data_IF_284430651483
#
_entry.id   IF_284430651483
#
_cell.length_a   1.000
_cell.length_b   1.000
_cell.length_c   1.000
_cell.angle_alpha   90.00
_cell.angle_beta   90.00
_cell.angle_gamma   90.00
#
_symmetry.space_group_name_H-M   'P 1'
#
loop_
_entity.id
_entity.type
_entity.pdbx_description
1 polymer ?
#
# COMPACT_ATOMS: atom_id res chain seq x y z
N UNK A 1 0.16 -0.01 4.59
CA UNK A 1 -1.13 1.03 4.48
C UNK A 1 -0.41 1.23 2.72
N UNK A 2 -0.99 1.69 2.25
CA UNK A 2 -0.45 2.85 0.95
C UNK A 2 -0.88 4.05 0.78
N UNK A 3 -0.19 4.90 -0.06
CA UNK A 3 -0.44 6.07 0.35
C UNK A 3 -0.79 6.23 -1.41
N UNK A 4 -1.47 7.83 -1.76
CA UNK A 4 -1.82 7.95 -2.97
C UNK A 4 -0.59 8.45 -4.03
N UNK A 5 -0.13 8.54 -5.04
CA UNK A 5 0.76 8.77 -6.14
C UNK A 5 1.17 10.13 -6.08
N UNK A 6 0.54 10.81 -5.34
CA UNK A 6 1.00 12.63 -4.90
C UNK A 6 1.68 12.25 -4.12
N UNK A 7 1.66 11.51 -3.20
CA UNK A 7 2.31 11.53 -1.38
C UNK A 7 3.17 10.83 -1.59
N UNK A 8 3.35 10.11 -2.23
CA UNK A 8 4.62 9.01 -2.39
C UNK A 8 5.84 10.02 -3.46
N UNK A 9 5.23 10.25 -4.19
CA UNK A 9 6.11 11.75 -5.16
C UNK A 9 6.62 12.63 -3.83
N UNK A 10 6.04 13.26 -2.95
CA UNK A 10 6.53 14.16 -1.51
C UNK A 10 7.28 13.78 -0.67
N UNK A 11 6.74 11.95 -0.44
CA UNK A 11 8.35 11.36 0.08
C UNK A 11 9.16 11.37 -0.84
N UNK A 12 9.31 10.82 -1.54
CA UNK A 12 10.59 10.89 -2.99
C UNK A 12 11.21 11.96 -2.97
N UNK A 13 10.64 12.74 -3.33
CA UNK A 13 11.36 14.54 -3.05
C UNK A 13 11.98 14.75 -2.17
N UNK A 14 11.76 14.39 -0.83
CA UNK A 14 12.54 14.70 0.60
C UNK A 14 13.88 14.04 0.27
N UNK A 15 13.90 12.88 -0.35
CA UNK A 15 15.46 11.87 -1.17
C UNK A 15 16.15 12.17 -2.30
N UNK A 16 15.33 13.33 -2.69
CA UNK A 16 16.37 13.52 -3.84
C UNK A 16 16.54 13.38 -5.18
N UNK A 17 14.82 12.44 -5.21
CA UNK A 17 14.24 11.86 -6.74
C UNK A 17 13.08 12.96 -6.92
N UNK A 18 13.54 13.19 -8.31
CA UNK A 18 13.13 13.99 -9.16
C UNK A 18 11.63 13.90 -9.72
N UNK A 19 10.71 14.69 -9.14
CA UNK A 19 9.41 14.36 -9.58
C UNK A 19 8.87 15.76 -10.39
N UNK A 20 7.64 15.80 -11.22
CA UNK A 20 7.24 16.94 -11.84
C UNK A 20 6.86 17.30 -11.12
N UNK A 21 6.27 18.82 -11.49
CA UNK A 21 5.57 19.61 -11.01
C UNK A 21 3.80 19.11 -10.84
N UNK A 22 3.46 19.22 -10.18
CA UNK A 22 2.17 18.85 -9.33
C UNK A 22 1.14 19.23 -8.52
N UNK A 23 0.25 19.24 -8.20
CA UNK A 23 -0.48 19.48 -7.66
C UNK A 23 -2.00 18.64 -7.30
N UNK A 24 -2.72 18.49 -5.98
CA UNK A 24 -3.89 17.37 -5.71
C UNK A 24 -4.92 18.64 -5.59
N UNK A 25 -6.10 18.07 -6.74
CA UNK A 25 -7.22 18.77 -6.40
C UNK A 25 -8.24 18.17 -5.93
N UNK A 26 -9.02 18.64 -5.07
CA UNK A 26 -10.61 18.51 -4.85
C UNK A 26 -11.64 18.29 -5.50
N UNK A 27 -12.21 19.57 -6.38
CA UNK A 27 -12.91 21.08 -6.69
C UNK A 27 -12.26 20.86 -8.19
N UNK A 28 -13.38 21.23 -8.83
CA UNK A 28 -13.28 22.07 -10.14
C UNK A 28 -12.50 23.20 -10.16
N UNK A 29 -12.61 23.93 -9.06
CA UNK A 29 -12.12 25.36 -8.92
C UNK A 29 -10.77 25.22 -8.66
N UNK A 30 -10.30 24.04 -8.03
CA UNK A 30 -8.77 24.02 -7.97
C UNK A 30 -8.36 23.12 -8.90
N UNK A 31 -8.66 22.12 -10.10
CA UNK A 31 -8.37 22.05 -11.20
C UNK A 31 -8.12 23.61 -11.91
N UNK A 32 -8.72 24.17 -12.19
CA UNK A 32 -8.96 25.76 -13.03
C UNK A 32 -7.44 26.13 -12.75
N UNK A 33 -7.74 26.80 -10.85
CA UNK A 33 -6.36 27.37 -10.56
C UNK A 33 -5.25 26.37 -11.22
N UNK A 34 -5.16 25.23 -11.09
CA UNK A 34 -3.93 24.23 -10.85
C UNK A 34 -3.86 23.99 -12.27
N UNK A 35 -4.55 23.97 -13.62
CA UNK A 35 -4.33 24.20 -15.23
C UNK A 35 -3.82 25.54 -15.30
N UNK A 36 -4.48 26.42 -15.25
CA UNK A 36 -4.13 27.63 -15.11
C UNK A 36 -2.12 27.92 -15.01
N UNK A 37 -2.32 27.95 -13.66
CA UNK A 37 -0.87 27.90 -12.50
C UNK A 37 0.45 26.84 -13.62
N UNK A 38 0.17 25.81 -13.89
CA UNK A 38 0.81 24.82 -14.98
C UNK A 38 1.15 25.53 -16.53
N UNK A 39 0.22 26.04 -17.19
CA UNK A 39 0.31 26.90 -18.76
C UNK A 39 0.66 27.71 -18.67
N UNK A 40 0.44 28.92 -17.12
CA UNK A 40 1.73 30.23 -17.14
C UNK A 40 3.18 29.92 -16.59
N UNK A 41 3.35 28.70 -16.84
CA UNK A 41 4.28 27.87 -16.48
C UNK A 41 5.24 27.43 -17.56
N UNK A 42 4.72 27.92 -18.87
CA UNK A 42 4.84 27.21 -19.91
C UNK A 42 4.81 25.43 -20.59
N UNK A 43 4.22 24.95 -19.72
CA UNK A 43 3.78 23.09 -20.18
C UNK A 43 2.48 24.06 -21.04
N UNK A 44 3.18 22.93 -22.16
CA UNK A 44 1.98 22.83 -23.73
C UNK A 44 1.47 21.90 -22.81
N UNK A 45 0.75 21.71 -21.86
CA UNK A 45 0.03 19.95 -21.59
C UNK A 45 0.11 20.06 -19.94
N UNK A 46 -1.26 19.62 -19.79
CA UNK A 46 -1.78 19.28 -18.14
C UNK A 46 -2.12 17.53 -18.60
N UNK A 47 -1.55 17.06 -17.22
CA UNK A 47 -2.28 15.96 -16.95
C UNK A 47 -3.27 15.69 -16.17
N UNK A 48 -4.14 15.57 -16.29
CA UNK A 48 -5.52 15.06 -14.73
C UNK A 48 -5.55 13.74 -14.50
N UNK A 49 -4.74 12.99 -13.50
CA UNK A 49 -4.88 11.83 -12.77
C UNK A 49 -5.87 11.38 -11.51
N UNK A 50 -6.77 10.40 -11.63
CA UNK A 50 -7.30 9.82 -10.83
C UNK A 50 -6.32 9.34 -9.99
N UNK A 51 -6.84 9.65 -8.60
CA UNK A 51 -5.86 9.23 -7.28
C UNK A 51 -7.33 8.16 -6.21
N UNK A 52 -6.62 6.89 -6.83
CA UNK A 52 -6.85 5.60 -5.87
C UNK A 52 -5.87 5.08 -5.92
N UNK A 53 -5.97 3.90 -4.84
CA UNK A 53 -4.95 3.20 -4.24
C UNK A 53 -4.81 1.57 -5.41
N UNK A 54 -5.19 1.89 -6.83
CA UNK A 54 -5.43 0.85 -7.80
C UNK A 54 -4.36 1.31 -8.94
N UNK A 55 -3.70 0.50 -9.55
CA UNK A 55 -2.87 0.62 -11.12
C UNK A 55 -3.92 0.15 -12.19
N UNK A 56 -3.05 0.66 -13.41
CA UNK A 56 -3.70 0.83 -14.49
C UNK A 56 -5.46 1.40 -15.03
N UNK A 57 -4.96 3.06 -13.71
CA UNK A 57 -5.73 3.76 -14.17
C UNK A 57 -6.44 4.28 -15.63
N UNK A 58 -5.30 4.20 -15.79
CA UNK A 58 -5.46 4.92 -17.51
C UNK A 58 -5.71 4.01 -18.44
N UNK A 59 -6.06 2.46 -18.45
CA UNK A 59 -7.42 1.69 -19.46
C UNK A 59 -8.52 1.38 -18.41
N UNK A 60 -8.38 2.03 -17.33
CA UNK A 60 -9.98 1.66 -15.98
C UNK A 60 -10.57 2.33 -17.37
N UNK A 61 -11.97 1.99 -16.56
CA UNK A 61 -13.12 2.51 -17.05
C UNK A 61 -14.46 2.75 -16.04
N UNK A 62 -15.13 4.57 -16.28
CA UNK A 62 -15.57 4.92 -15.33
C UNK A 62 -17.05 4.42 -15.24
N UNK A 63 -17.75 4.33 -14.25
CA UNK A 63 -19.29 3.63 -13.95
C UNK A 63 -20.21 4.33 -15.38
N UNK A 64 -19.78 5.66 -15.66
CA UNK A 64 -20.25 6.64 -16.06
C UNK A 64 -20.47 6.35 -17.60
N UNK A 65 -19.68 5.16 -18.13
CA UNK A 65 -18.92 5.01 -19.52
C UNK A 65 -17.63 5.82 -20.08
N UNK A 66 -17.13 6.59 -19.08
CA UNK A 66 -16.21 7.53 -19.60
C UNK A 66 -14.64 6.98 -19.56
N UNK A 67 -14.14 6.67 -20.20
CA UNK A 67 -12.56 5.82 -20.53
C UNK A 67 -11.49 6.32 -19.76
N UNK A 68 -10.57 5.81 -19.27
CA UNK A 68 -9.42 6.16 -19.07
C UNK A 68 -9.57 7.14 -17.79
N UNK A 69 -8.37 6.85 -16.58
CA UNK A 69 -8.56 7.65 -15.37
C UNK A 69 -7.54 8.76 -15.18
N UNK A 70 -6.66 8.54 -16.05
CA UNK A 70 -5.36 9.42 -16.87
C UNK A 70 -5.52 10.22 -18.09
N UNK A 71 -5.27 11.62 -18.01
CA UNK A 71 -5.89 12.34 -19.42
C UNK A 71 -5.30 13.45 -19.74
N UNK A 72 -4.73 13.51 -20.79
CA UNK A 72 -3.51 14.73 -21.25
C UNK A 72 -4.74 15.80 -21.99
N UNK A 73 -4.69 16.84 -21.30
CA UNK A 73 -5.18 17.84 -21.95
C UNK A 73 -4.58 19.50 -22.54
N UNK A 74 -4.70 20.31 -23.62
CA UNK A 74 -4.05 20.89 -24.35
C UNK A 74 -4.58 22.43 -23.91
N UNK A 75 -5.73 22.59 -23.07
CA UNK A 75 -6.11 23.98 -22.47
C UNK A 75 -6.75 23.68 -20.89
N UNK A 76 -7.52 24.82 -20.44
CA UNK A 76 -7.76 25.06 -18.84
C UNK A 76 -9.44 24.09 -19.12
N UNK A 77 -10.32 24.52 -19.82
CA UNK A 77 -11.17 24.08 -19.87
C UNK A 77 -11.38 22.62 -20.25
N UNK A 78 -10.55 22.24 -21.37
CA UNK A 78 -10.26 20.32 -21.71
C UNK A 78 -10.22 19.61 -20.57
N UNK A 79 -8.87 20.16 -19.29
CA UNK A 79 -8.69 19.97 -17.77
C UNK A 79 -9.81 19.44 -17.26
N UNK A 80 -10.73 20.91 -16.77
CA UNK A 80 -11.73 20.70 -15.84
C UNK A 80 -12.80 20.10 -16.39
N UNK A 81 -12.97 20.04 -17.70
CA UNK A 81 -14.14 19.05 -18.42
C UNK A 81 -13.71 17.42 -18.14
N UNK A 82 -12.74 16.77 -18.45
CA UNK A 82 -12.40 16.00 -17.85
C UNK A 82 -12.33 15.43 -16.37
N UNK A 83 -12.02 16.72 -15.45
CA UNK A 83 -11.88 16.52 -14.15
C UNK A 83 -13.75 16.49 -13.60
N UNK A 84 -14.42 17.04 -14.25
CA UNK A 84 -15.60 16.83 -14.08
C UNK A 84 -16.32 15.47 -14.60
N UNK A 85 -15.79 14.81 -14.58
CA UNK A 85 -15.90 13.49 -15.87
C UNK A 85 -15.46 12.36 -14.49
N UNK A 86 -14.46 12.58 -14.23
CA UNK A 86 -13.55 11.56 -13.29
C UNK A 86 -14.11 11.45 -12.04
N UNK A 87 -14.10 13.62 -10.87
CA UNK A 87 -14.27 13.39 -9.98
C UNK A 87 -15.67 12.77 -9.14
N UNK A 88 -15.39 12.83 -8.16
CA UNK A 88 -16.45 11.90 -7.46
C UNK A 88 -17.27 10.64 -8.10
N UNK A 89 -16.99 10.12 -9.39
CA UNK A 89 -17.44 9.20 -10.14
C UNK A 89 -16.68 7.75 -9.69
N UNK A 90 -17.14 6.80 -10.05
CA UNK A 90 -16.53 5.49 -9.43
C UNK A 90 -15.60 4.82 -10.78
N UNK A 91 -14.23 4.72 -10.35
CA UNK A 91 -13.41 4.34 -11.79
C UNK A 91 -13.02 2.15 -11.50
N UNK A 92 -13.42 1.82 -12.34
CA UNK A 92 -13.02 0.30 -12.29
C UNK A 92 -11.88 -0.03 -13.36
N UNK A 93 -11.16 -0.62 -12.52
CA UNK A 93 -9.68 -1.02 -13.24
C UNK A 93 -9.42 -2.58 -13.10
N UNK A 94 -8.85 -3.07 -13.49
CA UNK A 94 -8.24 -4.39 -13.55
C UNK A 94 -8.06 -4.80 -11.74
N UNK A 95 -7.76 -4.20 -11.26
CA UNK A 95 -6.77 -3.70 -9.72
C UNK A 95 -7.94 -3.84 -8.75
N UNK A 96 -8.71 -2.97 -9.12
CA UNK A 96 -10.27 -2.75 -8.14
C UNK A 96 -11.21 -3.60 -8.16
N UNK A 97 -11.49 -4.38 -9.14
CA UNK A 97 -12.51 -5.28 -9.69
C UNK A 97 -13.62 -5.43 -10.14
N UNK A 98 -15.19 -5.60 -9.99
CA UNK A 98 -16.25 -4.41 -10.65
C UNK A 98 -16.54 -3.86 -10.29
N UNK A 99 -16.60 -4.00 -8.79
CA UNK A 99 -17.19 -2.97 -7.83
C UNK A 99 -15.90 -1.19 -8.17
N UNK A 100 -15.09 -1.02 -8.47
CA UNK A 100 -14.11 0.34 -8.71
C UNK A 100 -13.31 0.46 -7.32
N UNK A 101 -13.05 2.24 -7.55
CA UNK A 101 -13.09 2.98 -6.22
C UNK A 101 -13.68 4.27 -6.91
N UNK A 102 -13.99 5.07 -5.77
CA UNK A 102 -14.51 6.31 -6.10
C UNK A 102 -13.44 7.34 -5.86
N UNK A 103 -13.29 7.93 -7.00
CA UNK A 103 -12.18 8.90 -7.21
C UNK A 103 -12.73 10.15 -6.25
N UNK A 104 -11.97 10.62 -5.53
CA UNK A 104 -12.05 12.25 -4.17
C UNK A 104 -11.02 12.78 -4.79
N UNK A 105 -9.86 12.43 -5.19
CA UNK A 105 -8.82 13.50 -5.56
C UNK A 105 -8.50 13.07 -6.65
N UNK A 106 -8.05 14.26 -7.77
CA UNK A 106 -7.05 14.39 -8.92
C UNK A 106 -5.83 14.68 -8.73
N UNK A 107 -4.90 14.35 -9.67
CA UNK A 107 -3.80 14.99 -9.06
C UNK A 107 -3.38 15.97 -10.59
N UNK A 108 -3.05 17.12 -10.75
CA UNK A 108 -3.00 17.84 -11.94
C UNK A 108 -1.51 18.29 -11.92
N UNK A 109 -0.71 17.46 -13.15
CA UNK A 109 0.34 17.99 -13.25
C UNK A 109 0.98 17.96 -15.07
N UNK A 110 2.01 18.59 -14.55
CA UNK A 110 2.58 19.55 -15.77
C UNK A 110 2.79 18.24 -17.05
N UNK A 111 2.67 18.38 -18.17
CA UNK A 111 2.72 17.63 -19.31
C UNK A 111 4.81 17.24 -19.38
N UNK A 112 5.10 16.23 -19.59
CA UNK A 112 6.49 15.50 -19.88
C UNK A 112 6.43 15.32 -21.16
N UNK A 113 7.37 16.08 -22.06
CA UNK A 113 8.14 15.48 -23.25
C UNK A 113 9.33 14.07 -22.81
N UNK A 114 8.35 13.06 -22.58
CA UNK A 114 9.14 11.31 -22.60
C UNK A 114 9.76 11.13 -23.96
N UNK A 115 10.92 11.06 -23.54
CA UNK A 115 12.21 10.24 -24.11
C UNK A 115 12.41 8.94 -24.08
N UNK A 116 12.16 7.98 -22.89
CA UNK A 116 12.58 7.24 -22.22
C UNK A 116 12.07 6.48 -21.14
N UNK A 117 11.58 5.31 -21.35
CA UNK A 117 10.46 5.20 -19.40
C UNK A 117 11.31 3.92 -19.01
N UNK A 118 11.63 3.65 -18.03
CA UNK A 118 12.21 2.65 -17.17
C UNK A 118 10.81 1.82 -16.21
N UNK A 119 11.53 0.78 -15.52
CA UNK A 119 11.01 0.59 -14.47
C UNK A 119 11.93 0.53 -12.83
N UNK A 120 11.70 0.62 -11.97
CA UNK A 120 12.37 1.06 -11.20
C UNK A 120 11.34 0.48 -9.63
N UNK A 121 11.92 -0.53 -8.85
CA UNK A 121 10.87 -0.83 -7.65
C UNK A 121 12.36 -1.23 -6.75
N UNK A 122 11.85 -1.09 -5.33
CA UNK A 122 12.67 -1.43 -4.46
C UNK A 122 11.58 -2.20 -3.51
N UNK A 123 12.32 -3.74 -2.70
CA UNK A 123 11.41 -4.68 -2.31
C UNK A 123 12.31 -5.17 -1.41
N UNK A 124 11.69 -6.11 -0.29
CA UNK A 124 12.16 -7.10 0.16
C UNK A 124 12.27 -8.37 -0.54
N UNK A 125 13.31 -9.17 -0.98
CA UNK A 125 13.33 -10.47 -1.98
C UNK A 125 12.95 -11.49 -0.48
N UNK A 126 12.24 -12.27 -0.23
CA UNK A 126 11.94 -13.19 0.72
C UNK A 126 12.02 -14.10 0.57
N UNK A 127 12.65 -14.31 -0.34
CA UNK A 127 13.40 -15.92 -0.62
C UNK A 127 14.71 -15.76 -0.37
N UNK A 128 15.21 -14.64 -0.67
CA UNK A 128 16.93 -14.19 -0.17
C UNK A 128 16.97 -13.75 0.91
N UNK A 129 16.09 -13.48 1.67
CA UNK A 129 16.04 -12.65 2.97
C UNK A 129 16.82 -11.03 2.97
N UNK A 130 16.35 -10.39 1.63
CA UNK A 130 17.69 -9.28 1.39
C UNK A 130 17.04 -8.31 0.78
N UNK A 131 17.15 -6.95 0.78
CA UNK A 131 16.73 -5.87 0.28
C UNK A 131 16.76 -5.82 -1.43
N UNK A 132 15.85 -5.71 -2.12
CA UNK A 132 16.06 -5.77 -3.70
C UNK A 132 15.98 -4.77 -4.33
N UNK A 133 16.87 -4.30 -5.17
CA UNK A 133 16.99 -3.20 -6.41
C UNK A 133 16.40 -3.88 -7.68
N UNK A 134 14.84 -3.66 -8.42
CA UNK A 134 14.71 -4.13 -9.78
C UNK A 134 14.50 -3.20 -10.18
N UNK A 135 14.77 -3.28 -11.73
CA UNK A 135 14.90 -2.37 -12.48
C UNK A 135 14.49 -3.13 -13.74
N UNK A 136 14.07 -2.69 -14.88
CA UNK A 136 14.05 -2.43 -16.19
C UNK A 136 13.71 -1.59 -17.33
N UNK A 137 14.32 -1.84 -18.29
CA UNK A 137 14.21 -1.16 -19.90
C UNK A 137 12.90 -1.41 -20.47
N UNK A 138 11.49 -1.89 -20.00
CA UNK A 138 10.85 -1.64 -19.98
C UNK A 138 9.63 -1.18 -19.19
N UNK A 139 9.43 0.04 -19.45
CA UNK A 139 8.37 0.95 -18.41
C UNK A 139 6.80 1.13 -19.01
N UNK A 140 6.51 1.47 -18.13
CA UNK A 140 4.79 1.96 -18.48
C UNK A 140 4.11 0.69 -18.74
N UNK A 141 5.12 -0.55 -18.57
CA UNK A 141 4.28 -1.94 -18.46
C UNK A 141 4.34 -2.48 -17.03
N UNK A 142 3.26 -3.27 -16.89
CA UNK A 142 3.50 -4.63 -16.40
C UNK A 142 4.31 -5.59 -16.22
N UNK A 143 5.22 -5.36 -14.80
CA UNK A 143 5.95 -6.01 -14.62
C UNK A 143 5.99 -7.46 -14.85
N UNK A 144 5.20 -7.99 -13.79
CA UNK A 144 4.40 -9.17 -14.36
C UNK A 144 4.85 -9.98 -15.29
N UNK A 145 4.09 -9.61 -16.44
CA UNK A 145 4.05 -9.50 -17.65
C UNK A 145 5.66 -9.56 -18.51
N UNK A 146 6.29 -8.74 -18.23
CA UNK A 146 7.88 -8.44 -18.58
C UNK A 146 8.36 -9.86 -17.94
N UNK A 147 8.42 -9.86 -16.71
CA UNK A 147 8.93 -11.11 -15.92
C UNK A 147 8.77 -12.26 -16.79
N UNK A 148 7.71 -12.57 -17.12
CA UNK A 148 6.98 -13.82 -17.85
C UNK A 148 7.54 -13.81 -19.57
N UNK A 149 7.07 -12.97 -20.00
CA UNK A 149 8.00 -12.60 -21.66
C UNK A 149 9.29 -12.57 -22.03
N UNK A 150 10.19 -11.66 -21.09
CA UNK A 150 11.28 -10.95 -21.28
C UNK A 150 12.03 -11.30 -19.95
N UNK A 151 11.88 -12.49 -18.79
CA UNK A 151 12.72 -12.25 -18.02
C UNK A 151 14.40 -11.41 -17.91
N UNK A 152 14.81 -11.43 -19.14
CA UNK A 152 16.68 -11.12 -19.22
C UNK A 152 16.90 -9.71 -18.98
N UNK A 153 15.08 -8.65 -19.37
CA UNK A 153 15.20 -7.50 -19.28
C UNK A 153 15.36 -6.93 -17.64
N UNK A 154 14.80 -7.91 -16.73
CA UNK A 154 14.65 -7.31 -15.51
C UNK A 154 16.54 -7.81 -14.84
N UNK A 155 16.58 -6.34 -14.38
CA UNK A 155 18.07 -6.11 -13.55
C UNK A 155 17.49 -6.72 -12.10
N UNK A 156 17.99 -7.47 -11.32
CA UNK A 156 18.29 -7.52 -10.25
C UNK A 156 19.38 -7.03 -9.02
N UNK A 157 19.41 -6.31 -8.24
CA UNK A 157 20.72 -5.87 -7.50
C UNK A 157 20.17 -5.91 -6.32
N UNK A 158 20.52 -7.22 -5.37
CA UNK A 158 20.54 -7.20 -3.84
C UNK A 158 21.43 -6.84 -2.97
N UNK A 159 20.91 -5.69 -1.89
CA UNK A 159 21.61 -5.03 -1.01
C UNK A 159 22.09 -5.53 0.46
N UNK A 160 22.96 -5.48 0.72
CA UNK A 160 23.18 -5.70 2.17
C UNK A 160 22.83 -5.05 3.23
N UNK A 161 21.47 -5.60 3.96
CA UNK A 161 21.05 -4.34 4.71
C UNK A 161 22.06 -3.78 5.92
N UNK A 162 23.35 -4.70 6.50
CA UNK A 162 23.96 -3.92 7.18
C UNK A 162 24.71 -2.85 6.96
N UNK A 163 24.83 -2.84 5.23
CA UNK A 163 25.88 -1.86 4.55
C UNK A 163 24.98 -0.66 3.55
N UNK A 164 23.83 -1.23 3.50
CA UNK A 164 23.34 -0.21 2.29
C UNK A 164 23.65 -0.17 1.36
N UNK A 165 23.03 0.51 0.27
CA UNK A 165 23.41 0.73 -1.10
C UNK A 165 24.35 1.64 -1.49
N UNK A 166 25.27 0.67 -1.94
CA UNK A 166 26.69 1.23 -2.26
C UNK A 166 26.75 2.05 -3.59
N UNK A 167 27.45 2.91 -3.37
CA UNK A 167 27.32 3.84 -5.02
C UNK A 167 27.75 2.91 -6.41
N UNK A 168 28.24 1.98 -6.03
CA UNK A 168 28.51 0.87 -7.37
C UNK A 168 27.33 0.23 -7.78
N UNK A 169 26.55 0.11 -7.11
CA UNK A 169 25.84 -0.55 -6.90
C UNK A 169 24.43 -0.07 -8.08
N UNK A 170 24.06 1.52 -7.54
CA UNK A 170 23.64 2.39 -8.08
C UNK A 170 24.02 2.66 -9.29
N UNK A 171 25.51 2.77 -9.18
CA UNK A 171 26.02 2.47 -10.60
C UNK A 171 25.73 1.78 -11.64
N UNK A 172 25.68 0.23 -11.11
CA UNK A 172 25.44 -1.05 -12.04
C UNK A 172 23.71 -0.81 -12.51
N UNK A 173 23.10 -0.62 -11.85
CA UNK A 173 21.56 -0.56 -11.93
C UNK A 173 21.49 0.75 -13.24
N UNK A 174 22.10 1.89 -13.15
CA UNK A 174 22.21 2.96 -13.81
C UNK A 174 22.76 2.62 -15.49
N UNK A 175 23.99 1.89 -15.48
CA UNK A 175 24.59 1.08 -16.89
C UNK A 175 23.53 -0.08 -17.21
N UNK A 176 22.94 -1.07 -16.28
CA UNK A 176 22.24 -1.79 -17.01
C UNK A 176 20.59 -1.14 -17.60
N UNK A 177 20.35 -0.08 -17.29
CA UNK A 177 19.11 0.88 -17.70
C UNK A 177 19.97 1.81 -19.02
N UNK A 178 20.96 1.43 -19.07
CA UNK A 178 21.33 2.32 -20.43
C UNK A 178 21.87 3.94 -20.49
N UNK A 179 21.76 3.98 -19.02
CA UNK A 179 21.84 5.28 -18.86
C UNK A 179 23.61 5.71 -19.55
N UNK A 180 23.60 7.15 -20.11
CA UNK A 180 25.03 7.67 -20.24
C UNK A 180 24.98 8.79 -20.12
N UNK A 181 26.38 9.49 -20.07
CA UNK A 181 26.71 10.66 -19.29
C UNK A 181 26.01 11.20 -18.32
N UNK A 182 25.81 12.31 -18.49
CA UNK A 182 24.88 12.84 -17.42
C UNK A 182 23.81 12.41 -16.74
N UNK A 183 23.27 11.80 -17.61
CA UNK A 183 21.94 10.81 -16.75
C UNK A 183 22.40 9.33 -16.28
N UNK A 184 23.91 8.80 -17.07
CA UNK A 184 24.13 8.02 -15.87
C UNK A 184 24.65 7.85 -14.54
N UNK A 185 25.42 9.74 -14.00
CA UNK A 185 24.87 9.82 -12.68
C UNK A 185 24.10 10.29 -11.92
N UNK A 186 23.20 11.19 -12.83
CA UNK A 186 21.68 11.21 -12.08
C UNK A 186 21.16 10.06 -12.15
N UNK A 187 21.01 8.95 -12.54
CA UNK A 187 20.49 7.65 -12.53
C UNK A 187 20.97 7.04 -11.22
N UNK A 188 22.42 7.17 -11.07
CA UNK A 188 22.83 6.50 -10.08
C UNK A 188 22.00 7.39 -8.79
N UNK A 189 22.34 8.75 -8.80
CA UNK A 189 21.10 9.40 -7.77
C UNK A 189 20.26 9.13 -7.42
N UNK A 190 18.86 9.14 -8.70
CA UNK A 190 17.89 8.38 -8.30
C UNK A 190 17.61 7.42 -7.97
N UNK A 191 18.59 6.38 -8.53
CA UNK A 191 18.49 5.16 -7.58
C UNK A 191 18.81 4.91 -5.86
N UNK A 192 19.89 5.48 -5.76
CA UNK A 192 20.37 5.84 -4.22
C UNK A 192 18.93 6.67 -3.47
N UNK A 193 18.81 7.69 -4.02
CA UNK A 193 17.11 8.04 -3.39
C UNK A 193 16.02 7.55 -3.61
N UNK A 194 15.56 6.93 -3.94
CA UNK A 194 14.78 5.50 -3.99
C UNK A 194 15.10 4.66 -3.41
N UNK A 195 16.33 4.40 -3.01
CA UNK A 195 16.81 2.77 -2.09
C UNK A 195 16.59 3.61 -0.67
N UNK A 196 17.21 4.87 -0.26
CA UNK A 196 17.10 5.50 0.86
C UNK A 196 15.75 5.75 1.22
N UNK A 197 14.79 6.53 0.49
CA UNK A 197 13.52 6.89 0.77
C UNK A 197 12.44 5.10 1.21
N UNK A 198 12.81 4.21 0.51
CA UNK A 198 12.15 2.08 0.84
C UNK A 198 12.77 2.66 2.28
N UNK A 199 13.97 2.63 2.50
CA UNK A 199 14.75 2.46 4.05
C UNK A 199 14.32 3.14 4.89
N UNK A 200 14.53 4.63 4.80
CA UNK A 200 14.12 4.94 6.15
C UNK A 200 12.63 5.48 6.25
N UNK A 201 11.81 5.20 5.12
CA UNK A 201 10.33 5.36 5.42
C UNK A 201 9.55 3.92 6.07
N UNK A 202 10.80 3.23 5.96
CA UNK A 202 10.31 1.79 6.32
C UNK A 202 8.93 1.31 5.61
N UNK A 203 9.32 1.29 4.03
CA UNK A 203 8.23 0.92 2.80
C UNK A 203 8.53 -0.86 2.93
N UNK A 204 7.26 -1.23 2.49
CA UNK A 204 7.65 -2.73 2.12
C UNK A 204 7.86 -2.66 1.04
N UNK A 205 7.39 -1.71 -0.13
CA UNK A 205 7.63 -1.56 -1.86
C UNK A 205 7.71 -0.41 -2.02
N UNK A 206 8.39 0.56 -2.68
CA UNK A 206 8.41 1.47 -3.28
C UNK A 206 7.99 1.10 -5.05
N UNK A 207 7.80 1.36 -5.82
CA UNK A 207 7.69 1.17 -7.00
C UNK A 207 7.62 2.80 -8.45
N UNK A 208 8.40 2.78 -9.22
CA UNK A 208 8.15 3.62 -9.85
C UNK A 208 8.07 3.11 -11.19
N UNK A 209 6.93 3.30 -12.22
CA UNK A 209 6.37 2.59 -12.95
C UNK A 209 5.53 4.08 -13.77
N UNK A 210 6.48 4.75 -15.11
CA UNK A 210 7.58 4.82 -15.13
C UNK A 210 8.40 5.61 -14.49
N UNK A 211 9.38 5.47 -14.71
CA UNK A 211 11.12 6.32 -14.17
C UNK A 211 11.48 6.75 -15.49
N UNK A 212 11.13 8.62 -15.88
CA UNK A 212 11.73 8.73 -17.64
C UNK A 212 12.33 9.44 -17.57
N UNK A 213 13.16 9.17 -18.60
CA UNK A 213 14.05 10.42 -18.74
C UNK A 213 13.29 11.65 -19.97
N UNK A 214 13.00 12.73 -19.56
CA UNK A 214 12.07 13.83 -20.02
C UNK A 214 13.52 14.98 -20.41
N UNK A 215 13.00 15.94 -21.72
CA UNK A 215 13.52 16.80 -21.86
C UNK A 215 13.07 18.06 -20.85
N UNK A 216 14.28 18.60 -20.77
CA UNK A 216 14.44 19.81 -19.57
C UNK A 216 13.70 20.94 -20.06
N UNK A 217 12.76 21.53 -19.31
CA UNK A 217 11.89 22.70 -19.31
C UNK A 217 10.62 22.23 -19.67
N UNK A 218 10.17 20.66 -20.40
CA UNK A 218 9.15 20.30 -20.48
C UNK A 218 7.95 19.86 -19.61
N UNK A 219 8.83 19.16 -18.72
CA UNK A 219 8.26 19.50 -17.20
C UNK A 219 8.57 20.65 -16.74
N UNK A 220 7.72 21.52 -15.98
CA UNK A 220 7.75 22.73 -15.37
C UNK A 220 8.83 22.40 -14.25
N UNK A 221 9.77 22.74 -14.12
CA UNK A 221 10.62 22.50 -13.34
C UNK A 221 10.69 21.97 -11.94
N UNK A 222 11.33 20.54 -11.97
CA UNK A 222 11.22 20.27 -9.99
C UNK A 222 11.41 21.80 -9.29
N UNK A 223 10.53 22.08 -8.28
CA UNK A 223 10.77 22.53 -7.00
C UNK A 223 12.51 22.33 -7.10
N UNK A 224 13.40 22.96 -7.01
CA UNK A 224 14.54 23.09 -6.49
C UNK A 224 14.62 22.27 -5.23
N UNK A 225 15.17 20.61 -5.70
CA UNK A 225 15.74 19.92 -4.37
C UNK A 225 16.66 21.16 -3.86
N UNK A 226 16.10 22.11 -2.69
CA UNK A 226 17.56 22.30 -1.46
C UNK A 226 17.88 21.55 -1.26
N UNK A 227 19.23 21.26 -1.30
CA UNK A 227 20.12 20.40 -0.93
C UNK A 227 19.86 20.39 0.74
N UNK A 228 19.13 19.49 1.49
CA UNK A 228 19.11 18.94 2.22
C UNK A 228 20.35 18.45 2.88
N UNK A 229 21.03 19.40 3.58
CA UNK A 229 22.75 18.80 4.21
C UNK A 229 22.38 17.26 4.78
N UNK A 230 22.87 15.80 4.17
CA UNK A 230 23.01 14.96 4.89
C UNK A 230 23.20 14.89 6.44
N UNK A 231 22.80 14.78 7.43
CA UNK A 231 23.44 14.86 8.42
C UNK A 231 24.25 13.86 8.88
N UNK A 232 25.84 13.72 8.27
CA UNK A 232 26.80 13.29 8.92
C UNK A 232 27.34 14.22 10.11
N UNK A 233 27.13 13.46 11.27
CA UNK A 233 27.35 13.97 12.20
C UNK A 233 29.40 13.52 12.66
N UNK A 234 30.56 14.16 11.42
CA UNK A 234 31.04 13.77 12.06
C UNK A 234 32.22 15.01 12.16
N UNK A 235 32.76 15.01 13.40
CA UNK A 235 33.67 16.90 13.97
C UNK A 235 34.79 16.89 12.77
N UNK A 236 34.65 18.49 12.81
CA UNK A 236 35.82 19.13 12.11
C UNK A 236 37.35 18.79 11.49
N UNK A 237 37.39 19.79 10.24
CA UNK A 237 38.33 19.87 9.41
C UNK A 237 37.42 21.06 8.99
N UNK A 238 38.38 22.53 9.76
CA UNK A 238 37.76 23.41 9.22
C UNK A 238 39.20 23.98 8.24
N UNK A 239 38.66 24.15 6.73
CA UNK A 239 39.59 24.18 5.36
C UNK A 239 38.55 25.27 4.62
N UNK A 240 38.85 26.83 4.35
CA UNK A 240 38.35 26.93 3.67
C UNK A 240 39.12 26.97 1.99
N UNK A 241 37.98 27.01 1.05
CA UNK A 241 38.43 26.82 -0.52
C UNK A 241 38.00 28.26 -0.31
N UNK A 242 38.98 29.09 -1.41
CA UNK A 242 38.10 30.20 -2.04
C UNK A 242 36.89 29.85 -3.23
N UNK A 243 35.67 30.88 -2.78
CA UNK A 243 34.74 31.04 -3.85
C UNK A 243 34.77 31.44 -5.26
N UNK A 244 35.52 30.93 -5.81
CA UNK A 244 35.44 30.92 -7.60
C UNK A 244 34.54 30.49 -8.06
N UNK A 245 34.17 31.97 -9.05
CA UNK A 245 32.76 31.76 -9.66
C UNK A 245 32.14 30.27 -10.38
N UNK A 246 31.22 29.58 -9.62
CA UNK A 246 30.35 28.72 -10.36
C UNK A 246 30.31 29.07 -11.51
N UNK A 247 30.79 29.04 -12.53
CA UNK A 247 30.58 28.84 -14.30
C UNK A 247 28.88 28.32 -14.36
N UNK A 248 27.99 29.53 -14.72
CA UNK A 248 26.51 29.30 -14.83
C UNK A 248 26.11 27.95 -15.75
N UNK A 249 26.43 26.35 -14.99
CA UNK A 249 26.64 25.04 -16.01
C UNK A 249 25.10 25.47 -16.26
N UNK A 250 25.15 25.52 -17.77
CA UNK A 250 23.81 25.06 -18.29
C UNK A 250 22.85 23.94 -17.92
N UNK A 251 21.86 23.91 -17.99
CA UNK A 251 20.79 22.85 -17.77
C UNK A 251 21.03 22.29 -18.18
N UNK A 252 20.70 20.91 -17.54
CA UNK A 252 20.70 19.41 -18.48
C UNK A 252 20.03 19.52 -19.36
N UNK A 253 20.17 18.82 -20.55
CA UNK A 253 19.01 18.98 -21.68
C UNK A 253 17.98 17.80 -21.46
N UNK A 254 18.59 16.93 -20.55
CA UNK A 254 17.36 15.81 -20.06
C UNK A 254 17.42 15.78 -18.61
N UNK A 255 16.09 15.14 -18.28
CA UNK A 255 16.31 14.80 -16.98
C UNK A 255 15.88 13.30 -16.16
N UNK A 256 16.29 12.86 -15.24
CA UNK A 256 15.63 11.81 -14.94
C UNK A 256 14.30 12.17 -13.73
N UNK A 257 12.89 11.69 -14.16
CA UNK A 257 11.92 11.84 -12.93
C UNK A 257 11.09 10.39 -13.02
N UNK A 258 10.99 10.67 -11.35
CA UNK A 258 9.43 10.08 -11.44
C UNK A 258 8.07 10.20 -11.66
N UNK A 259 7.59 9.83 -13.00
CA UNK A 259 5.81 10.26 -13.68
C UNK A 259 4.90 9.55 -12.40
N UNK A 260 4.85 8.11 -12.17
CA UNK A 260 4.14 7.54 -11.40
C UNK A 260 5.14 6.67 -10.12
N UNK A 261 4.85 6.99 -9.24
CA UNK A 261 5.19 6.39 -8.14
C UNK A 261 4.22 5.35 -7.11
N UNK A 262 4.07 4.19 -6.63
CA UNK A 262 3.82 3.64 -5.60
C UNK A 262 4.96 3.46 -4.31
N UNK A 263 3.67 3.43 -3.38
CA UNK A 263 4.47 3.18 -1.64
C UNK A 263 3.74 2.13 -1.19
N UNK A 264 3.93 1.70 -0.56
CA UNK A 264 3.42 0.95 0.39
C UNK A 264 4.64 0.42 1.42
N UNK A 265 3.74 0.55 2.86
CA UNK A 265 4.52 1.23 3.82
C UNK A 265 3.94 -0.49 5.08
N UNK A 266 5.65 -0.20 5.88
CA UNK A 266 4.87 -1.22 6.91
C UNK A 266 4.32 -0.62 7.67
N UNK A 267 2.69 -1.40 8.02
CA UNK A 267 1.79 -1.02 9.34
C UNK A 267 2.69 -0.85 10.57
N UNK A 268 3.35 -2.26 10.64
CA UNK A 268 4.19 -2.34 11.88
C UNK A 268 5.30 -1.49 12.25
N UNK A 269 5.29 -0.43 11.59
CA UNK A 269 6.22 0.75 11.69
C UNK A 269 5.78 2.38 11.91
N UNK A 270 4.82 1.93 11.24
CA UNK A 270 3.72 3.76 11.39
C UNK A 270 3.54 4.20 12.80
N UNK A 271 3.97 3.73 13.82
CA UNK A 271 3.74 4.38 14.92
C UNK A 271 5.34 5.18 15.06
N UNK A 272 6.54 5.18 13.95
CA UNK A 272 7.19 5.73 14.46
C UNK A 272 7.24 6.72 13.79
N UNK A 273 6.42 6.46 12.47
CA UNK A 273 6.19 7.55 11.25
C UNK A 273 4.78 8.66 11.47
N UNK A 274 4.83 9.24 12.16
CA UNK A 274 3.56 10.01 12.40
C UNK A 274 3.28 11.04 11.51
N UNK A 275 4.01 11.83 10.74
CA UNK A 275 3.57 12.03 9.17
C UNK A 275 2.74 11.50 8.41
N UNK A 276 3.46 10.43 8.03
CA UNK A 276 3.43 9.23 6.63
C UNK A 276 1.98 8.83 7.82
N UNK A 277 1.73 8.34 8.71
CA UNK A 277 0.50 7.54 9.24
C UNK A 277 -1.05 8.92 9.16
N UNK A 278 -0.28 9.85 8.98
CA UNK A 278 -1.10 11.05 8.78
C UNK A 278 -1.80 10.99 6.97
N UNK A 279 -1.50 10.63 6.02
CA UNK A 279 -0.96 10.11 4.78
C UNK A 279 -2.25 9.49 4.20
N UNK A 280 -2.79 8.54 5.72
CA UNK A 280 -3.52 7.52 5.15
C UNK A 280 -5.00 7.78 4.92
N UNK A 281 -5.42 7.48 4.04
CA UNK A 281 -6.91 7.54 3.41
C UNK A 281 -7.84 6.72 3.74
N UNK A 282 -8.45 6.50 4.42
CA UNK A 282 -9.84 5.72 5.09
C UNK A 282 -10.35 5.10 3.83
N UNK A 283 -11.14 6.13 3.20
CA UNK A 283 -12.19 5.77 1.97
C UNK A 283 -11.08 4.48 1.39
N UNK A 284 -9.98 4.99 0.87
CA UNK A 284 -9.39 3.26 0.11
C UNK A 284 -8.98 2.65 1.05
N UNK A 285 -9.72 2.14 2.13
CA UNK A 285 -9.54 0.88 2.67
C UNK A 285 -10.63 0.10 3.06
N UNK A 286 -10.62 -1.04 2.80
CA UNK A 286 -11.92 -1.62 3.34
C UNK A 286 -12.99 -1.20 5.15
N UNK A 287 -13.82 -1.09 4.34
CA UNK A 287 -14.84 -0.57 5.82
C UNK A 287 -14.62 -1.54 7.10
N UNK A 288 -14.64 -2.78 6.70
CA UNK A 288 -14.67 -3.51 8.26
C UNK A 288 -13.13 -3.01 8.22
N UNK A 289 -12.21 -3.60 7.56
CA UNK A 289 -10.79 -2.97 8.06
C UNK A 289 -10.16 -1.64 8.89
N UNK A 290 -11.13 -0.46 8.45
CA UNK A 290 -11.17 0.67 9.14
C UNK A 290 -11.72 0.30 10.43
N UNK A 291 -12.95 -0.49 9.99
CA UNK A 291 -13.84 -0.54 11.68
C UNK A 291 -12.92 -1.17 12.59
N UNK A 292 -12.45 -2.49 12.41
CA UNK A 292 -11.68 -3.13 13.25
C UNK A 292 -10.20 -2.53 13.71
N UNK A 293 -9.36 -1.31 13.44
CA UNK A 293 -8.37 -0.85 13.59
C UNK A 293 -8.80 0.27 14.64
N UNK A 294 -10.04 0.65 14.94
CA UNK A 294 -10.33 1.40 15.58
C UNK A 294 -10.34 0.68 17.37
N UNK A 295 -10.09 -0.51 17.18
CA UNK A 295 -10.19 -1.69 18.27
C UNK A 295 -8.95 -1.99 18.25
N UNK A 296 -7.78 -1.56 17.68
CA UNK A 296 -6.19 -2.56 17.61
C UNK A 296 -6.91 -3.75 16.87
N UNK A 297 -7.89 -4.31 16.47
CA UNK A 297 -7.74 -5.92 15.65
C UNK A 297 -7.23 -5.87 14.26
N UNK A 298 -6.42 -7.13 14.18
CA UNK A 298 -5.46 -7.10 12.58
C UNK A 298 -6.89 -7.70 12.06
N UNK A 299 -8.00 -7.09 10.98
CA UNK A 299 -8.45 -7.70 9.94
C UNK A 299 -8.31 -7.84 8.81
N UNK A 300 -9.03 -9.08 8.36
CA UNK A 300 -8.52 -8.86 6.45
C UNK A 300 -9.76 -9.52 5.89
N UNK A 301 -10.53 -8.72 5.44
CA UNK A 301 -11.26 -9.27 4.54
C UNK A 301 -11.27 -10.49 3.64
N UNK A 302 -11.71 -11.76 3.36
CA UNK A 302 -11.50 -12.92 2.35
C UNK A 302 -13.17 -12.70 1.79
N UNK A 303 -12.95 -13.79 0.98
CA UNK A 303 -14.24 -14.30 0.11
C UNK A 303 -14.60 -15.27 0.41
N UNK A 304 -14.77 -15.98 1.74
CA UNK A 304 -15.36 -17.27 2.14
C UNK A 304 -16.61 -17.00 3.08
N UNK A 305 -16.74 -18.02 3.36
CA UNK A 305 -18.13 -17.81 4.22
C UNK A 305 -18.19 -18.41 6.13
N UNK A 306 -17.31 -18.97 6.28
CA UNK A 306 -16.39 -18.83 7.60
C UNK A 306 -15.61 -18.02 8.39
N UNK A 307 -16.33 -17.06 8.86
CA UNK A 307 -15.84 -16.47 10.10
C UNK A 307 -14.44 -16.90 10.89
N UNK A 308 -13.69 -16.45 10.46
CA UNK A 308 -12.47 -16.85 11.75
C UNK A 308 -11.99 -15.69 13.27
N UNK A 309 -11.90 -16.05 14.75
CA UNK A 309 -11.54 -15.29 15.84
C UNK A 309 -10.38 -15.82 16.15
N UNK A 310 -9.14 -15.49 16.55
CA UNK A 310 -8.30 -16.23 16.54
C UNK A 310 -6.99 -14.97 17.37
N UNK A 311 -6.39 -15.87 18.62
CA UNK A 311 -5.32 -15.29 19.00
C UNK A 311 -4.23 -15.54 18.55
N UNK A 312 -3.39 -14.44 17.76
CA UNK A 312 -1.94 -14.75 17.24
C UNK A 312 -2.08 -15.14 15.63
N UNK A 313 -1.35 -14.26 14.78
CA UNK A 313 -1.40 -14.24 13.50
C UNK A 313 -0.78 -15.96 12.96
N UNK A 314 -0.03 -16.29 13.58
CA UNK A 314 0.17 -17.73 13.12
C UNK A 314 -0.99 -18.84 13.15
N UNK A 315 -1.67 -18.55 14.54
CA UNK A 315 -2.07 -19.61 14.84
C UNK A 315 -3.96 -19.32 13.87
N UNK A 316 -4.08 -18.27 13.45
CA UNK A 316 -4.88 -17.89 12.34
C UNK A 316 -5.00 -18.06 10.69
N UNK A 317 -3.71 -18.18 10.19
CA UNK A 317 -3.23 -18.78 9.06
C UNK A 317 -3.21 -20.09 9.16
N UNK A 318 -3.27 -20.92 10.57
CA UNK A 318 -3.28 -22.13 10.48
C UNK A 318 -4.80 -22.73 11.02
N UNK A 319 -5.25 -21.81 11.27
CA UNK A 319 -6.87 -21.93 10.97
C UNK A 319 -7.44 -21.96 9.90
N UNK A 320 -7.27 -20.74 9.33
CA UNK A 320 -7.56 -20.78 7.57
C UNK A 320 -7.40 -21.58 6.66
N UNK A 321 -6.14 -22.26 7.18
CA UNK A 321 -5.45 -23.21 6.25
C UNK A 321 -6.38 -25.04 6.62
N UNK A 322 -6.87 -25.22 7.99
CA UNK A 322 -7.72 -26.32 8.38
C UNK A 322 -8.91 -26.60 7.82
N UNK A 323 -9.65 -24.79 8.01
CA UNK A 323 -11.04 -24.96 6.92
C UNK A 323 -10.56 -25.03 5.89
N UNK A 324 -10.11 -24.59 5.42
CA UNK A 324 -9.69 -24.78 3.75
C UNK A 324 -8.97 -26.86 3.36
N UNK A 325 -8.85 -27.10 4.11
CA UNK A 325 -8.28 -28.45 4.06
C UNK A 325 -9.78 -29.11 4.48
N UNK A 326 -10.69 -28.95 5.11
CA UNK A 326 -11.66 -29.54 5.28
C UNK A 326 -12.75 -29.06 4.34
N UNK A 327 -12.63 -28.29 3.48
CA UNK A 327 -13.33 -28.35 1.91
C UNK A 327 -14.29 -26.66 2.43
N UNK A 328 -13.75 -26.71 3.42
CA UNK A 328 -14.10 -24.73 4.12
C UNK A 328 -13.98 -23.24 3.28
N UNK A 329 -14.22 -22.30 3.17
CA UNK A 329 -13.82 -21.47 2.57
C UNK A 329 -14.00 -20.56 4.09
N UNK A 330 -12.63 -19.46 4.24
CA UNK A 330 -12.80 -18.35 5.43
C UNK A 330 -13.17 -16.94 4.98
N UNK A 331 -13.66 -16.34 5.22
CA UNK A 331 -14.22 -15.01 5.05
C UNK A 331 -13.40 -13.69 5.75
N UNK A 332 -12.41 -14.20 6.72
CA UNK A 332 -11.70 -13.13 7.22
C UNK A 332 -10.13 -13.82 8.12
N UNK A 333 -9.17 -13.03 7.78
CA UNK A 333 -8.64 -13.46 8.95
C UNK A 333 -8.70 -12.36 10.24
N UNK A 334 -8.41 -12.62 11.11
CA UNK A 334 -8.37 -11.96 11.94
C UNK A 334 -8.03 -12.19 13.76
N UNK A 335 -7.07 -11.37 13.93
CA UNK A 335 -6.09 -11.62 14.98
C UNK A 335 -6.35 -10.79 15.94
N UNK A 336 -7.07 -11.00 17.26
CA UNK A 336 -7.19 -10.13 18.82
C UNK A 336 -6.26 -10.49 19.56
N UNK A 337 -4.87 -10.55 19.06
CA UNK A 337 -3.64 -10.68 20.14
C UNK A 337 -4.02 -11.29 20.92
N UNK A 338 -2.78 -11.16 21.65
CA UNK A 338 -2.29 -11.73 23.33
C UNK A 338 -3.27 -11.32 24.21
N UNK A 339 -3.83 -10.37 24.00
CA UNK A 339 -3.96 -9.19 25.59
C UNK A 339 -5.52 -9.07 25.05
N UNK A 340 -6.11 -9.64 24.62
CA UNK A 340 -7.78 -8.99 23.91
C UNK A 340 -8.65 -8.93 25.35
N UNK A 341 -8.94 -8.02 25.07
CA UNK A 341 -10.19 -7.41 26.32
C UNK A 341 -11.80 -7.98 25.93
N UNK A 342 -12.47 -8.32 26.60
CA UNK A 342 -13.67 -8.69 26.47
C UNK A 342 -14.76 -7.45 25.52
N UNK A 343 -14.07 -6.02 25.80
CA UNK A 343 -14.61 -5.07 24.71
C UNK A 343 -14.21 -5.31 23.31
N UNK A 344 -12.92 -5.75 23.10
CA UNK A 344 -12.18 -6.05 21.92
C UNK A 344 -12.87 -7.05 21.36
N UNK A 345 -13.14 -8.52 21.62
CA UNK A 345 -13.77 -9.71 21.52
C UNK A 345 -14.83 -9.04 20.60
N UNK A 346 -15.69 -8.51 21.26
CA UNK A 346 -17.31 -8.10 21.78
C UNK A 346 -17.48 -7.38 19.92
N UNK A 347 -16.27 -6.25 20.16
CA UNK A 347 -16.63 -5.31 18.68
C UNK A 347 -15.64 -6.20 17.22
N UNK A 348 -15.06 -7.41 17.41
CA UNK A 348 -14.70 -8.26 16.49
C UNK A 348 -15.87 -8.91 15.89
N UNK A 349 -16.33 -9.60 17.03
CA UNK A 349 -17.99 -10.27 16.97
C UNK A 349 -18.83 -9.17 15.94
N UNK A 350 -19.02 -7.98 16.72
CA UNK A 350 -19.44 -7.35 15.61
C UNK A 350 -19.41 -7.14 14.03
N UNK A 351 -18.20 -7.04 13.83
CA UNK A 351 -17.25 -6.68 12.52
C UNK A 351 -17.71 -7.60 11.90
N UNK A 352 -17.45 -9.06 12.13
CA UNK A 352 -17.52 -10.08 11.31
C UNK A 352 -19.31 -10.53 11.07
N UNK A 353 -20.07 -10.05 11.81
CA UNK A 353 -21.37 -9.94 11.35
C UNK A 353 -21.83 -9.17 10.91
N UNK A 354 -21.65 -8.11 10.36
CA UNK A 354 -21.67 -7.42 9.68
C UNK A 354 -21.21 -7.14 7.94
N UNK A 355 -20.59 -8.41 7.93
CA UNK A 355 -20.33 -9.44 6.37
C UNK A 355 -21.46 -10.17 6.15
N UNK A 356 -22.47 -10.19 5.05
CA UNK A 356 -23.55 -10.82 4.48
C UNK A 356 -23.11 -12.14 4.18
N UNK A 357 -21.72 -12.73 3.75
CA UNK A 357 -21.56 -13.55 3.60
C UNK A 357 -21.32 -14.41 4.56
N UNK A 358 -20.72 -14.01 5.70
CA UNK A 358 -20.73 -14.83 6.95
C UNK A 358 -21.85 -15.84 7.14
N UNK A 359 -21.89 -17.32 7.39
CA UNK A 359 -22.67 -18.17 7.53
C UNK A 359 -22.37 -18.98 8.87
N UNK A 360 -20.84 -18.81 9.38
CA UNK A 360 -20.80 -19.63 10.52
C UNK A 360 -19.43 -18.98 10.90
N UNK A 361 -19.11 -19.22 12.51
CA UNK A 361 -17.79 -18.85 13.01
C UNK A 361 -17.07 -19.60 13.74
N UNK A 362 -15.67 -19.83 13.53
CA UNK A 362 -14.87 -20.51 14.09
C UNK A 362 -14.04 -19.40 15.22
N UNK A 363 -13.98 -19.79 16.13
CA UNK A 363 -13.40 -19.49 17.18
C UNK A 363 -11.87 -20.23 17.81
N UNK A 364 -10.86 -19.94 17.74
CA UNK A 364 -9.62 -20.67 18.27
C UNK A 364 -9.06 -19.90 18.56
N UNK A 365 -8.66 -20.44 19.84
CA UNK A 365 -7.88 -19.89 21.17
C UNK A 365 -6.91 -20.67 21.77
N UNK A 366 -5.59 -20.38 21.76
CA UNK A 366 -5.19 -20.95 21.95
C UNK A 366 -4.32 -19.85 23.95
N UNK A 367 -4.36 -20.22 24.75
CA UNK A 367 -4.01 -19.24 26.30
C UNK A 367 -2.58 -19.88 26.44
N UNK A 368 -1.66 -18.99 25.54
CA UNK A 368 -0.24 -18.96 26.13
C UNK A 368 -0.72 -17.98 27.06
N UNK A 369 -0.56 -16.71 27.00
CA UNK A 369 -0.53 -15.43 27.84
C UNK A 369 -1.99 -14.92 28.36
N UNK A 370 -3.01 -15.23 27.02
CA UNK A 370 -4.74 -14.77 27.28
C UNK A 370 -5.04 -16.16 28.08
N UNK A 371 -6.28 -15.53 28.74
CA UNK A 371 -7.07 -16.27 29.88
C UNK A 371 -7.75 -16.86 29.13
N UNK A 372 -8.36 -17.80 29.02
CA UNK A 372 -9.54 -18.43 28.07
C UNK A 372 -10.77 -17.95 28.79
N UNK A 373 -10.86 -18.18 30.27
CA UNK A 373 -12.15 -17.58 30.72
C UNK A 373 -12.79 -15.98 30.51
N UNK A 374 -12.04 -14.87 30.41
CA UNK A 374 -11.84 -14.04 30.05
C UNK A 374 -12.28 -14.03 28.21
N UNK A 375 -12.53 -14.66 27.19
CA UNK A 375 -12.67 -14.87 26.10
C UNK A 375 -14.04 -15.24 25.88
N UNK A 376 -14.10 -16.54 26.61
CA UNK A 376 -15.27 -17.16 27.05
C UNK A 376 -16.70 -16.17 27.29
N UNK A 377 -16.00 -14.98 28.21
CA UNK A 377 -16.65 -14.23 29.08
C UNK A 377 -16.92 -13.34 27.64
N UNK A 378 -15.91 -12.68 26.87
CA UNK A 378 -16.26 -11.91 25.76
C UNK A 378 -17.34 -12.36 24.68
N UNK A 379 -16.91 -13.75 24.82
CA UNK A 379 -18.16 -14.53 23.52
C UNK A 379 -19.45 -14.25 23.85
N UNK A 380 -19.83 -14.70 25.10
CA UNK A 380 -21.08 -14.75 25.50
C UNK A 380 -21.64 -13.86 25.42
N UNK A 381 -21.41 -12.32 25.90
CA UNK A 381 -21.66 -11.22 25.76
C UNK A 381 -21.67 -10.90 24.79
N UNK A 382 -21.26 -10.80 23.69
CA UNK A 382 -20.96 -10.81 22.35
C UNK A 382 -22.05 -11.23 21.33
N UNK A 383 -22.51 -12.92 21.83
CA UNK A 383 -23.69 -13.60 21.54
C UNK A 383 -24.76 -13.02 21.76
N UNK A 384 -24.97 -12.51 22.79
CA UNK A 384 -25.86 -12.51 23.74
C UNK A 384 -26.53 -10.88 23.48
N UNK A 385 -25.69 -9.74 22.94
CA UNK A 385 -25.75 -8.41 22.41
C UNK A 385 -26.20 -8.47 21.06
N UNK A 386 -25.44 -9.82 20.34
CA UNK A 386 -25.79 -9.26 18.90
C UNK A 386 -26.80 -10.00 18.52
N UNK A 387 -27.76 -10.92 19.29
CA UNK A 387 -28.31 -11.77 18.81
C UNK A 387 -28.42 -12.98 17.84
N UNK A 388 -27.18 -13.26 17.37
CA UNK A 388 -26.80 -13.98 16.58
C UNK A 388 -27.12 -15.47 16.90
N UNK A 389 -27.53 -15.73 15.47
CA UNK A 389 -28.22 -17.07 14.66
C UNK A 389 -27.58 -17.76 13.79
N UNK A 390 -26.46 -17.31 13.46
CA UNK A 390 -25.16 -18.22 12.72
C UNK A 390 -24.50 -19.38 13.09
N UNK A 391 -24.31 -19.98 13.08
CA UNK A 391 -23.36 -21.25 14.02
C UNK A 391 -22.13 -20.65 14.48
N UNK A 392 -21.79 -21.14 15.66
CA UNK A 392 -20.89 -20.42 16.22
C UNK A 392 -20.14 -21.82 17.32
N UNK A 393 -18.84 -22.36 16.55
CA UNK A 393 -17.67 -23.29 16.93
C UNK A 393 -16.78 -22.43 18.08
N UNK A 394 -16.37 -23.04 19.01
CA UNK A 394 -15.72 -22.39 19.81
C UNK A 394 -14.58 -23.70 20.53
N UNK A 395 -13.41 -23.54 20.12
CA UNK A 395 -11.85 -24.03 20.85
C UNK A 395 -11.00 -23.46 21.56
N UNK A 396 -11.26 -23.92 22.81
CA UNK A 396 -10.50 -23.29 23.70
C UNK A 396 -9.18 -23.93 24.35
N UNK A 397 -8.00 -23.65 24.41
CA UNK A 397 -6.90 -24.34 25.16
C UNK A 397 -5.88 -23.60 25.46
N UNK A 398 -5.45 -23.66 26.53
CA UNK A 398 -3.97 -23.45 27.48
C UNK A 398 -4.64 -22.67 28.69
N UNK A 399 -4.57 -21.55 29.30
CA UNK A 399 -4.34 -21.23 30.66
C UNK A 399 -6.00 -20.40 30.93
N UNK A 400 -6.44 -21.41 32.19
CA UNK A 400 -8.01 -21.22 32.85
C UNK A 400 -9.09 -21.86 31.57
N UNK A 401 -8.12 -22.64 30.71
CA UNK A 401 -9.45 -23.64 29.58
C UNK A 401 -10.84 -23.98 30.44
N UNK A 402 -10.60 -24.54 31.84
CA UNK A 402 -11.46 -24.91 32.68
C UNK A 402 -12.66 -23.99 32.58
N UNK A 403 -12.18 -23.43 33.04
CA UNK A 403 -13.27 -22.45 33.77
C UNK A 403 -13.99 -21.38 32.69
N UNK A 404 -13.00 -21.46 31.43
CA UNK A 404 -13.63 -20.75 29.65
C UNK A 404 -14.67 -21.81 29.14
N UNK A 405 -14.29 -22.95 29.45
CA UNK A 405 -15.27 -24.31 28.79
C UNK A 405 -16.64 -23.88 29.61
N UNK A 406 -16.37 -24.15 31.23
CA UNK A 406 -17.42 -23.89 31.65
C UNK A 406 -18.52 -22.61 32.04
N UNK A 407 -18.18 -21.97 31.87
CA UNK A 407 -18.15 -20.14 31.34
C UNK A 407 -19.25 -20.72 29.93
N UNK A 408 -18.61 -21.16 29.05
CA UNK A 408 -19.74 -21.65 27.53
C UNK A 408 -20.65 -22.35 27.80
N UNK A 409 -20.19 -23.30 28.76
CA UNK A 409 -21.75 -24.11 28.63
C UNK A 409 -22.53 -23.88 29.85
N UNK A 410 -22.78 -22.78 30.83
CA UNK A 410 -23.54 -22.49 31.23
C UNK A 410 -24.37 -21.18 30.70
N UNK A 411 -23.46 -20.65 29.84
CA UNK A 411 -23.92 -19.78 29.28
C UNK A 411 -25.58 -19.51 28.96
N UNK A 412 -26.06 -20.87 28.53
CA UNK A 412 -27.42 -20.44 28.20
C UNK A 412 -27.35 -19.95 26.37
N UNK A 413 -26.18 -20.22 25.73
CA UNK A 413 -25.60 -19.80 24.23
C UNK A 413 -25.74 -20.77 23.71
N UNK A 414 -26.41 -21.04 21.95
CA UNK A 414 -25.72 -22.35 21.32
C UNK A 414 -24.38 -22.05 20.63
N UNK A 415 -23.72 -22.72 21.58
CA UNK A 415 -21.86 -22.89 21.25
C UNK A 415 -21.87 -24.25 20.92
N UNK A 416 -21.48 -24.47 19.46
CA UNK A 416 -20.63 -26.11 19.20
C UNK A 416 -19.29 -26.19 19.94
N UNK A 417 -18.59 -26.79 21.16
CA UNK A 417 -17.34 -27.07 21.31
C UNK A 417 -16.27 -27.66 20.46
N UNK A 418 -15.21 -27.50 20.31
CA UNK A 418 -13.90 -28.22 19.46
C UNK A 418 -12.88 -28.83 20.23
N UNK A 419 -12.96 -29.84 20.23
CA UNK A 419 -11.79 -30.29 21.04
C UNK A 419 -10.06 -30.39 20.62
N UNK A 420 -9.96 -30.34 19.45
CA UNK A 420 -8.81 -30.20 18.32
C UNK A 420 -9.13 -28.91 17.38
N UNK A 421 -8.16 -28.46 16.97
CA UNK A 421 -8.13 -27.74 15.65
C UNK A 421 -9.09 -28.18 14.24
N UNK A 422 -8.21 -29.63 13.91
CA UNK A 422 -9.09 -30.29 12.96
C UNK A 422 -11.14 -30.67 13.45
N UNK A 423 -10.93 -30.99 14.96
CA UNK A 423 -12.56 -31.11 15.18
C UNK A 423 -13.29 -29.74 14.94
N UNK A 424 -12.83 -28.76 15.49
CA UNK A 424 -13.05 -28.09 15.73
C UNK A 424 -13.51 -27.10 14.25
N UNK A 425 -12.54 -27.17 13.07
CA UNK A 425 -12.99 -26.90 11.53
C UNK A 425 -13.80 -27.91 10.95
N UNK A 426 -13.73 -29.17 11.46
CA UNK A 426 -14.73 -30.35 10.75
C UNK A 426 -16.10 -29.75 11.09
N UNK A 427 -16.68 -29.44 12.45
CA UNK A 427 -17.52 -28.69 12.80
C UNK A 427 -18.11 -27.66 12.42
N UNK A 428 -17.47 -26.89 12.47
CA UNK A 428 -17.97 -25.15 11.80
C UNK A 428 -18.45 -25.66 10.24
N UNK A 429 -17.57 -26.47 9.04
CA UNK A 429 -17.95 -26.51 8.11
C UNK A 429 -18.79 -27.55 7.33
N UNK A 430 -19.14 -28.37 8.84
CA UNK A 430 -20.38 -29.24 8.66
C UNK A 430 -21.80 -28.22 8.96
N UNK A 431 -21.66 -27.58 9.97
CA UNK A 431 -22.75 -26.82 10.33
C UNK A 431 -23.12 -24.94 9.41
N UNK A 432 -22.18 -25.24 8.39
CA UNK A 432 -22.23 -24.55 7.51
C UNK A 432 -22.88 -25.30 6.11
N UNK A 433 -22.95 -26.30 6.05
CA UNK A 433 -23.03 -26.81 4.90
C UNK A 433 -24.41 -27.06 4.65
N UNK A 434 -25.21 -27.29 6.31
CA UNK A 434 -27.14 -27.26 6.34
C UNK A 434 -27.45 -25.97 5.91
#
# INVERSE_FOLDING_TARGET
MNIHEYQAKQLLAQYGVAVPFEIPARSLDEVRATAEKIFAGGSAKVVVKSQIHAGGRGKGMFTSGFQGGVKVASSVDEAVSFAGKMLGNVLVTRQTGPEGRRVQTLLIASGAKIKKEFYLAVLLDRAVGRPLVMASTEGGMDIEEVAEKSPEKIFKEWIDPAVGIMPFQARKIAAALGLKGDLFNAGAKFVTGVFTAWWECDAAMVEINPMCVVESGSAAAPAAVASAPLATSAPGVSGGAPETAREARALPKDIIVALDAKISLDDNALYRHKDIQEMRDLNEEAPLETEASKFNLNYIKLDGSIACLVNGAGLAMATMDIIQHFGGSPANFLDVGGGASKEQVTAAFKIILQDPHVKGILVNIFGGIMDCNVIATGIVAAVKETHMKIPLVVRLEGNNVVAGKKTLAESGVAIITGDSMADAAQKVVKAVAK
#
